data_IF_130538284637
#
_entry.id   IF_130538284637
#
_cell.length_a   1.000
_cell.length_b   1.000
_cell.length_c   1.000
_cell.angle_alpha   90.00
_cell.angle_beta   90.00
_cell.angle_gamma   90.00
#
_symmetry.space_group_name_H-M   'P 1'
#
loop_
_entity.id
_entity.type
_entity.pdbx_description
1 polymer ?
#
# COMPACT_ATOMS: atom_id res chain seq x y z
N UNK A 1 -6.75 -5.55 21.74
CA UNK A 1 -5.37 -4.53 21.34
C UNK A 1 -6.01 -4.09 19.82
N UNK A 2 -6.14 -2.15 19.87
CA UNK A 2 -6.20 -1.63 18.57
C UNK A 2 -4.68 -1.74 17.87
N UNK A 3 -4.19 -1.91 16.61
CA UNK A 3 -3.00 -2.19 15.95
C UNK A 3 -3.27 -0.80 14.68
N UNK A 4 -2.35 0.44 15.36
CA UNK A 4 -2.35 1.28 14.47
C UNK A 4 -1.42 1.18 13.21
N UNK A 5 -1.29 1.53 12.15
CA UNK A 5 -0.41 1.68 11.28
C UNK A 5 0.45 2.89 10.38
N UNK A 6 1.38 3.47 10.59
CA UNK A 6 1.30 4.62 10.21
C UNK A 6 2.30 4.69 8.80
N UNK A 7 1.90 5.45 7.62
CA UNK A 7 2.07 5.00 6.38
C UNK A 7 2.46 6.43 5.73
N UNK A 8 2.92 6.79 5.13
CA UNK A 8 2.71 8.30 4.06
C UNK A 8 1.73 7.86 3.59
N UNK A 9 1.92 7.19 2.22
CA UNK A 9 0.95 6.65 1.57
C UNK A 9 -0.26 5.15 1.58
N UNK A 10 -0.96 5.15 2.02
CA UNK A 10 -2.32 4.05 1.79
C UNK A 10 -3.08 3.48 0.45
N UNK A 11 -2.65 2.60 -0.61
CA UNK A 11 -3.17 2.14 -1.69
C UNK A 11 -3.82 1.21 -1.61
N UNK A 12 -5.23 1.22 -2.01
CA UNK A 12 -6.38 0.34 -1.73
C UNK A 12 -6.25 -0.43 -3.10
N UNK A 13 -5.96 -2.09 -3.28
CA UNK A 13 -6.42 -2.97 -4.27
C UNK A 13 -4.76 -3.36 -4.43
N UNK A 14 -4.58 -4.52 -4.60
CA UNK A 14 -3.34 -5.12 -5.48
C UNK A 14 -3.30 -5.77 -6.84
N UNK A 15 -3.98 -4.81 -7.74
CA UNK A 15 -3.80 -5.08 -8.69
C UNK A 15 -2.91 -4.85 -9.54
N UNK A 16 -2.88 -4.70 -11.38
CA UNK A 16 -1.86 -4.53 -11.49
C UNK A 16 -1.03 -3.13 -11.65
N UNK A 17 -2.46 -1.89 -11.68
CA UNK A 17 -2.31 -0.89 -11.40
C UNK A 17 -1.55 -0.35 -10.41
N UNK A 18 -2.73 -1.05 -9.49
CA UNK A 18 -2.24 -0.73 -7.66
C UNK A 18 -0.44 -0.92 -6.93
N UNK A 19 -0.45 -2.11 -7.57
CA UNK A 19 1.25 -2.89 -7.46
C UNK A 19 1.86 -2.27 -8.47
N UNK A 20 1.75 -1.67 -9.57
CA UNK A 20 2.49 -0.73 -10.40
C UNK A 20 2.74 0.80 -9.15
N UNK A 21 1.74 1.07 -9.02
CA UNK A 21 2.41 2.78 -8.52
C UNK A 21 2.82 1.89 -6.85
N UNK A 22 2.07 1.18 -6.38
CA UNK A 22 3.04 0.83 -4.59
C UNK A 22 4.44 0.94 -5.01
N UNK A 23 5.28 0.13 -6.19
CA UNK A 23 6.73 -0.17 -6.64
C UNK A 23 7.07 1.11 -7.14
N UNK A 24 6.68 2.03 -7.60
CA UNK A 24 7.25 3.43 -8.19
C UNK A 24 7.21 4.58 -6.77
N UNK A 25 6.05 4.75 -5.86
CA UNK A 25 5.98 5.32 -4.56
C UNK A 25 7.53 4.67 -3.44
N UNK A 26 7.20 3.46 -3.67
CA UNK A 26 7.99 2.80 -2.08
C UNK A 26 9.52 3.43 -2.09
N UNK A 27 9.86 3.95 -3.31
CA UNK A 27 11.30 4.28 -3.34
C UNK A 27 11.53 5.63 -3.64
N UNK A 28 10.41 6.23 -2.40
CA UNK A 28 10.40 7.59 -2.24
C UNK A 28 9.88 7.72 -0.63
N UNK A 29 9.17 7.24 -0.31
CA UNK A 29 8.11 7.25 1.04
C UNK A 29 7.66 5.77 1.24
N UNK A 30 7.34 5.56 2.83
CA UNK A 30 6.44 4.59 3.06
C UNK A 30 4.97 4.35 2.24
N UNK A 31 4.88 3.28 2.07
CA UNK A 31 3.56 2.64 1.32
C UNK A 31 2.98 1.51 2.02
N UNK A 32 1.77 1.41 2.29
CA UNK A 32 0.92 0.41 2.70
C UNK A 32 0.32 -0.06 1.25
N UNK A 33 -0.16 -1.16 0.89
CA UNK A 33 -0.93 -1.67 -0.12
C UNK A 33 -2.13 -2.47 0.62
N UNK A 34 -3.07 -2.34 0.79
CA UNK A 34 -3.99 -3.19 1.00
C UNK A 34 -4.80 -3.80 -0.03
N UNK A 35 -4.83 -5.12 0.07
CA UNK A 35 -6.19 -5.85 -0.80
C UNK A 35 -6.90 -6.52 -0.10
N UNK A 36 -8.26 -7.24 -0.37
CA UNK A 36 -9.05 -8.58 -0.21
C UNK A 36 -7.91 -9.35 -0.60
N UNK A 37 -7.79 -10.26 -0.07
CA UNK A 37 -7.64 -11.47 -0.12
C UNK A 37 -8.38 -12.31 -0.85
N UNK A 38 -8.14 -12.98 -2.03
CA UNK A 38 -9.04 -14.04 -2.61
C UNK A 38 -9.27 -15.01 -1.01
#
# INVERSE_FOLDING_TARGET
MKNHHYYDVLIIGSGASGLTLALNLAKHCKVALLSKGA
#
